data_IF_333105613839
#
_entry.id   IF_333105613839
#
_cell.length_a   1.000
_cell.length_b   1.000
_cell.length_c   1.000
_cell.angle_alpha   90.00
_cell.angle_beta   90.00
_cell.angle_gamma   90.00
#
_symmetry.space_group_name_H-M   'P 1'
#
loop_
_entity.id
_entity.type
_entity.pdbx_description
1 polymer ?
#
# COMPACT_ATOMS: atom_id res chain seq x y z
N UNK A 1 29.20 -39.24 7.97
CA UNK A 1 28.88 -38.67 6.59
C UNK A 1 29.45 -37.11 6.31
N UNK A 2 30.41 -37.23 5.76
CA UNK A 2 30.53 -35.61 5.94
C UNK A 2 29.84 -35.33 4.85
N UNK A 3 29.35 -33.78 4.63
CA UNK A 3 29.27 -32.68 3.74
C UNK A 3 30.19 -31.61 4.31
N UNK A 4 30.95 -31.35 3.61
CA UNK A 4 31.89 -30.29 3.34
C UNK A 4 31.44 -28.39 3.27
N UNK A 5 31.72 -27.64 4.39
CA UNK A 5 31.39 -26.02 4.09
C UNK A 5 32.27 -25.82 3.17
N UNK A 6 31.89 -25.31 1.92
CA UNK A 6 32.20 -24.83 0.64
C UNK A 6 32.08 -23.32 0.62
N UNK A 7 32.91 -22.46 1.08
CA UNK A 7 33.59 -20.71 1.06
C UNK A 7 32.04 -20.45 0.20
N UNK A 8 31.57 -19.53 0.59
CA UNK A 8 30.62 -18.17 0.41
C UNK A 8 31.22 -17.09 1.22
N UNK A 9 32.37 -16.19 0.38
CA UNK A 9 32.60 -14.91 1.00
C UNK A 9 32.15 -13.76 1.59
N UNK A 10 33.41 -13.32 2.87
CA UNK A 10 33.16 -12.22 3.58
C UNK A 10 32.53 -11.06 3.46
N UNK A 11 31.56 -10.47 2.69
CA UNK A 11 31.12 -9.08 2.75
C UNK A 11 29.69 -8.92 2.84
N UNK A 12 28.74 -9.70 3.71
CA UNK A 12 27.93 -9.36 4.41
C UNK A 12 27.73 -9.48 5.49
N UNK A 13 28.73 -9.63 6.00
CA UNK A 13 28.68 -9.64 8.11
C UNK A 13 28.35 -7.87 8.69
N UNK A 14 28.87 -6.92 7.98
CA UNK A 14 29.03 -5.11 8.58
C UNK A 14 27.70 -4.89 8.82
N UNK A 15 26.42 -5.11 8.60
CA UNK A 15 24.93 -4.13 8.60
C UNK A 15 24.68 -5.12 9.36
N UNK A 16 24.32 -6.11 9.76
CA UNK A 16 24.33 -7.05 11.53
C UNK A 16 24.60 -6.28 12.70
N UNK A 17 25.50 -6.05 12.99
CA UNK A 17 26.22 -5.45 14.29
C UNK A 17 25.58 -4.48 14.69
N UNK A 18 25.35 -2.99 13.55
CA UNK A 18 25.02 -2.25 14.70
C UNK A 18 23.27 -1.93 14.33
N UNK A 19 22.33 -2.91 14.36
CA UNK A 19 21.09 -3.13 15.04
C UNK A 19 20.50 -3.93 16.19
N UNK A 20 21.95 -5.20 16.41
CA UNK A 20 21.97 -5.56 17.38
C UNK A 20 22.93 -4.52 18.93
N UNK A 21 23.34 -4.15 18.48
CA UNK A 21 24.06 -3.60 19.52
C UNK A 21 23.76 -2.40 20.34
N UNK A 22 22.33 -1.83 19.45
CA UNK A 22 21.31 -0.61 20.00
C UNK A 22 20.73 -1.29 20.58
N UNK A 23 20.21 -2.46 20.29
CA UNK A 23 19.28 -3.30 21.53
C UNK A 23 20.44 -3.71 22.74
N UNK A 24 21.61 -4.20 22.82
CA UNK A 24 22.15 -4.67 23.96
C UNK A 24 22.49 -3.36 24.66
N UNK A 25 22.52 -1.80 24.50
CA UNK A 25 23.04 -1.28 25.14
C UNK A 25 21.82 -0.50 26.11
N UNK A 26 20.59 -0.91 25.86
CA UNK A 26 19.26 -0.83 27.19
C UNK A 26 19.53 -2.14 28.03
N UNK A 27 20.62 -3.07 28.05
CA UNK A 27 20.33 -3.98 28.91
C UNK A 27 20.83 -4.42 29.49
N UNK A 28 21.65 -3.63 30.17
CA UNK A 28 22.45 -3.59 31.35
C UNK A 28 21.41 -3.54 32.47
N UNK A 29 20.02 -3.36 32.66
CA UNK A 29 18.96 -3.39 33.96
C UNK A 29 18.34 -4.44 33.42
N UNK A 30 18.61 -5.67 34.51
CA UNK A 30 17.08 -6.43 34.59
C UNK A 30 17.29 -7.73 33.55
N UNK A 31 17.94 -8.87 34.31
CA UNK A 31 17.71 -10.02 34.29
C UNK A 31 16.38 -10.77 33.42
N UNK A 32 15.46 -10.22 33.79
CA UNK A 32 13.75 -11.14 32.79
C UNK A 32 14.31 -10.51 31.14
N UNK A 33 15.26 -10.08 30.80
CA UNK A 33 15.63 -9.27 29.35
C UNK A 33 16.60 -11.43 28.33
N UNK A 34 16.53 -11.71 29.60
CA UNK A 34 17.69 -12.73 28.77
C UNK A 34 16.54 -13.82 28.18
N UNK A 35 15.51 -14.06 28.97
CA UNK A 35 14.60 -15.01 28.63
C UNK A 35 13.71 -14.25 27.30
N UNK A 36 13.82 -12.93 27.05
CA UNK A 36 13.16 -12.68 26.30
C UNK A 36 14.23 -12.39 24.54
N UNK A 37 15.84 -12.53 24.84
CA UNK A 37 16.69 -13.05 24.25
C UNK A 37 16.31 -14.66 23.48
N UNK A 38 16.21 -15.58 24.07
CA UNK A 38 16.10 -16.68 24.00
C UNK A 38 15.32 -17.35 22.73
N UNK A 39 13.88 -16.48 23.00
CA UNK A 39 12.79 -16.16 22.84
C UNK A 39 12.65 -15.60 20.97
N UNK A 40 13.15 -14.54 21.27
CA UNK A 40 13.81 -14.15 19.79
C UNK A 40 14.55 -14.63 19.48
N UNK A 41 15.45 -15.50 19.71
CA UNK A 41 16.52 -15.90 18.93
C UNK A 41 15.87 -17.09 17.69
N UNK A 42 14.57 -17.85 18.70
CA UNK A 42 13.98 -18.80 17.93
C UNK A 42 12.73 -18.14 16.86
N UNK A 43 12.85 -17.00 17.49
CA UNK A 43 11.77 -16.37 15.82
C UNK A 43 12.81 -15.72 15.00
N UNK A 44 13.96 -15.11 15.38
CA UNK A 44 15.21 -15.12 14.12
C UNK A 44 15.52 -16.48 13.30
N UNK A 45 15.56 -17.41 14.37
CA UNK A 45 15.66 -18.61 13.34
C UNK A 45 14.77 -19.22 12.49
N UNK A 46 13.57 -18.73 13.08
CA UNK A 46 12.34 -19.52 11.87
C UNK A 46 12.13 -18.13 10.82
N UNK A 47 13.45 -16.84 10.73
CA UNK A 47 13.19 -15.91 9.70
C UNK A 47 14.69 -16.85 8.60
N UNK A 48 14.99 -17.59 9.36
CA UNK A 48 16.45 -17.96 8.08
C UNK A 48 16.19 -19.31 7.37
N UNK A 49 14.99 -19.73 7.33
CA UNK A 49 14.21 -20.55 6.07
C UNK A 49 13.74 -19.90 4.94
N UNK A 50 13.93 -19.77 4.15
CA UNK A 50 13.19 -18.88 2.83
C UNK A 50 12.45 -20.24 2.23
N UNK A 51 10.82 -19.12 2.15
CA UNK A 51 9.84 -19.60 1.86
C UNK A 51 8.32 -20.21 3.21
N UNK A 52 7.59 -19.24 3.36
CA UNK A 52 6.67 -19.54 4.43
C UNK A 52 6.32 -18.31 5.42
N UNK A 53 6.87 -16.73 5.37
CA UNK A 53 6.53 -15.88 6.25
C UNK A 53 5.35 -15.65 5.99
N UNK A 54 4.68 -15.55 4.74
CA UNK A 54 3.40 -14.92 4.58
C UNK A 54 2.32 -15.47 5.03
N UNK A 55 2.62 -16.94 5.46
CA UNK A 55 1.32 -17.72 5.65
C UNK A 55 1.25 -18.11 7.62
N UNK A 56 2.25 -18.03 7.79
CA UNK A 56 2.65 -18.34 9.25
C UNK A 56 2.38 -16.65 10.02
N UNK A 57 2.56 -15.91 9.10
CA UNK A 57 1.93 -14.14 10.19
C UNK A 57 1.09 -14.02 9.33
N UNK A 58 -0.01 -14.51 8.49
CA UNK A 58 -1.34 -14.22 8.18
C UNK A 58 -2.21 -14.88 9.11
N UNK A 59 -1.61 -16.15 9.33
CA UNK A 59 -2.36 -16.96 10.23
C UNK A 59 -2.43 -16.79 11.57
N UNK A 60 -1.44 -16.20 11.76
CA UNK A 60 -0.88 -15.45 13.46
C UNK A 60 -2.30 -14.38 13.24
N UNK A 61 -1.89 -13.05 12.27
CA UNK A 61 -2.84 -12.13 12.29
C UNK A 61 -4.77 -12.48 12.04
N UNK A 62 -4.59 -13.81 11.71
CA UNK A 62 -5.89 -14.30 11.80
C UNK A 62 -6.48 -15.36 12.78
N UNK A 63 -5.49 -14.92 13.56
CA UNK A 63 -5.90 -16.21 14.82
C UNK A 63 -5.83 -17.77 14.50
N UNK A 64 -5.46 -18.19 14.16
CA UNK A 64 -5.63 -19.45 13.70
C UNK A 64 -4.20 -20.36 14.86
N UNK A 65 -3.62 -19.71 15.47
CA UNK A 65 -2.66 -20.37 16.59
C UNK A 65 -2.78 -19.78 17.87
N UNK A 66 -3.10 -20.82 19.09
CA UNK A 66 -2.86 -20.50 20.25
C UNK A 66 -2.06 -19.54 20.88
N UNK A 67 -1.50 -18.43 20.39
CA UNK A 67 -0.24 -17.84 21.16
C UNK A 67 -1.31 -16.61 21.98
N UNK A 68 -0.70 -16.12 23.16
CA UNK A 68 -1.24 -15.30 23.56
C UNK A 68 0.12 -14.43 24.04
N UNK A 69 0.25 -13.31 23.35
CA UNK A 69 0.98 -12.51 23.35
C UNK A 69 0.71 -11.39 24.18
N UNK A 70 1.53 -10.82 25.18
CA UNK A 70 1.52 -9.40 26.12
C UNK A 70 0.95 -8.34 25.50
N UNK A 71 -0.07 -7.67 25.45
CA UNK A 71 -1.11 -6.31 24.78
C UNK A 71 -0.08 -5.26 24.54
N UNK A 72 1.34 -5.05 25.44
CA UNK A 72 1.97 -3.92 24.88
C UNK A 72 2.70 -4.69 23.91
N UNK A 73 2.62 -5.46 23.25
CA UNK A 73 3.87 -5.78 22.34
C UNK A 73 3.12 -5.76 20.59
N UNK A 74 1.80 -5.72 21.17
CA UNK A 74 0.75 -5.42 19.78
C UNK A 74 1.68 -4.20 19.10
N UNK A 75 1.54 -3.21 19.81
CA UNK A 75 2.31 -1.88 18.89
C UNK A 75 3.55 -1.96 18.04
N UNK A 76 4.25 -2.44 18.69
CA UNK A 76 5.67 -3.17 18.27
C UNK A 76 5.62 -4.07 17.10
N UNK A 77 4.60 -4.76 17.06
CA UNK A 77 4.30 -5.93 16.38
C UNK A 77 3.67 -4.98 15.20
N UNK A 78 2.70 -4.26 15.26
CA UNK A 78 2.39 -3.42 14.48
C UNK A 78 2.96 -2.64 13.51
N UNK A 79 3.81 -1.72 14.32
CA UNK A 79 4.90 -0.63 13.59
C UNK A 79 5.78 -1.44 12.69
N UNK A 80 6.53 -2.57 13.02
CA UNK A 80 7.44 -3.74 12.61
C UNK A 80 6.54 -4.08 10.93
N UNK A 81 4.88 -4.74 11.02
CA UNK A 81 4.10 -5.10 10.12
C UNK A 81 4.11 -3.46 9.47
N UNK A 82 4.11 -2.50 9.70
CA UNK A 82 3.81 -1.06 9.25
C UNK A 82 5.36 -1.00 7.97
N UNK A 83 5.89 -1.27 9.06
CA UNK A 83 7.34 -0.99 8.18
C UNK A 83 7.65 -1.77 7.61
N UNK A 84 7.33 -3.18 7.12
CA UNK A 84 7.57 -3.95 6.35
C UNK A 84 6.13 -3.74 5.16
N UNK A 85 4.99 -3.39 5.62
CA UNK A 85 4.07 -3.13 4.37
C UNK A 85 4.52 -2.00 3.66
N UNK A 86 5.54 -0.94 4.29
CA UNK A 86 5.77 0.19 3.69
C UNK A 86 7.10 0.49 3.02
N UNK A 87 7.61 -0.84 3.67
CA UNK A 87 8.78 -1.24 3.03
C UNK A 87 8.60 -2.03 1.31
N UNK A 88 8.75 -0.88 0.27
CA UNK A 88 8.64 -1.06 -0.86
C UNK A 88 9.53 -1.97 -1.52
N UNK A 89 10.11 -2.51 -1.39
CA UNK A 89 10.67 -3.86 -2.01
C UNK A 89 9.93 -5.18 -1.38
N UNK A 90 9.22 -5.68 -0.18
CA UNK A 90 8.45 -6.67 0.00
C UNK A 90 6.96 -6.80 0.06
N UNK A 91 6.27 -5.46 -0.41
CA UNK A 91 5.12 -5.78 -0.85
C UNK A 91 4.37 -5.51 -1.71
N UNK A 92 3.55 -6.77 -2.36
CA UNK A 92 3.39 -7.03 -3.73
C UNK A 92 4.35 -6.73 -5.10
N UNK A 93 4.73 -8.17 -5.22
CA UNK A 93 5.43 -8.13 -6.54
C UNK A 93 4.44 -8.01 -7.60
N UNK A 94 4.21 -7.24 -8.98
CA UNK A 94 3.50 -7.33 -9.82
C UNK A 94 3.78 -8.12 -10.42
N UNK A 95 2.57 -9.44 -11.30
CA UNK A 95 3.24 -10.46 -11.91
C UNK A 95 4.19 -9.90 -13.47
N UNK A 96 3.85 -9.16 -13.62
CA UNK A 96 5.52 -8.05 -14.34
C UNK A 96 5.64 -7.03 -14.03
N UNK A 97 6.99 -6.50 -13.26
CA UNK A 97 7.42 -5.58 -13.54
C UNK A 97 7.45 -4.35 -14.76
N UNK A 98 7.45 -3.32 -14.58
CA UNK A 98 8.10 -2.32 -15.65
C UNK A 98 9.23 -2.71 -16.10
N UNK A 99 9.46 -3.37 -17.48
CA UNK A 99 10.94 -4.14 -17.69
C UNK A 99 11.75 -3.07 -17.55
N UNK A 100 13.26 -3.42 -16.84
CA UNK A 100 13.96 -2.58 -16.81
C UNK A 100 14.42 -2.12 -18.63
N UNK A 101 15.00 -0.86 -18.40
CA UNK A 101 14.85 -0.40 -19.72
C UNK A 101 13.73 0.39 -20.58
N UNK A 102 12.82 0.27 -20.55
CA UNK A 102 11.54 0.41 -20.85
C UNK A 102 11.22 2.41 -20.49
N UNK A 103 10.41 3.09 -21.10
CA UNK A 103 10.28 4.43 -20.97
C UNK A 103 9.53 4.70 -19.66
N UNK A 104 8.48 3.50 -19.73
CA UNK A 104 8.10 3.16 -18.21
C UNK A 104 8.50 3.01 -17.02
N UNK A 105 9.88 2.29 -17.36
CA UNK A 105 10.28 2.24 -16.07
C UNK A 105 10.93 3.50 -15.46
N UNK A 106 11.69 3.73 -16.78
CA UNK A 106 12.46 5.04 -16.37
C UNK A 106 11.58 6.58 -15.75
N UNK A 107 10.48 6.44 -16.40
CA UNK A 107 9.16 7.61 -15.85
C UNK A 107 9.06 6.81 -14.06
N UNK A 108 8.32 5.57 -14.22
CA UNK A 108 8.47 5.14 -12.81
C UNK A 108 9.68 5.57 -11.86
N UNK A 109 10.89 5.30 -11.95
CA UNK A 109 11.53 5.82 -11.18
C UNK A 109 12.22 7.39 -10.93
N UNK A 110 11.69 7.80 -11.75
CA UNK A 110 11.88 9.48 -11.92
C UNK A 110 10.56 9.88 -10.67
N UNK A 111 9.75 9.37 -11.07
CA UNK A 111 8.32 9.43 -10.16
C UNK A 111 8.66 9.72 -8.91
N UNK A 112 9.47 8.41 -8.63
CA UNK A 112 9.44 7.86 -7.08
C UNK A 112 11.22 8.41 -6.32
N UNK A 113 12.05 8.70 -7.64
CA UNK A 113 13.17 9.76 -6.58
C UNK A 113 12.94 10.94 -6.78
N UNK A 114 11.64 12.16 -7.25
CA UNK A 114 11.42 12.75 -6.93
C UNK A 114 10.55 13.10 -5.44
N UNK A 115 9.54 12.28 -5.51
CA UNK A 115 9.08 11.59 -4.37
C UNK A 115 10.08 11.53 -2.95
N UNK A 116 11.24 10.80 -3.38
CA UNK A 116 12.04 10.77 -1.96
C UNK A 116 12.97 12.00 -1.86
N UNK A 117 12.90 12.88 -2.47
CA UNK A 117 14.33 13.88 -2.57
C UNK A 117 13.01 15.50 -2.02
N UNK A 118 12.25 14.90 -1.20
CA UNK A 118 11.34 16.15 -0.25
C UNK A 118 10.70 17.59 -1.33
N UNK A 119 10.58 17.24 -2.96
CA UNK A 119 9.94 18.60 -3.61
C UNK A 119 8.84 18.77 -3.57
N UNK A 120 8.53 20.15 -4.11
CA UNK A 120 7.14 20.19 -3.80
C UNK A 120 6.78 19.25 -4.82
N UNK A 121 5.30 18.61 -4.31
CA UNK A 121 4.58 17.11 -4.84
C UNK A 121 3.30 18.22 -5.89
N UNK A 122 3.66 18.97 -6.01
CA UNK A 122 2.74 19.95 -7.21
C UNK A 122 3.75 19.79 -8.28
N UNK A 123 4.82 19.88 -8.39
CA UNK A 123 6.26 19.90 -9.34
C UNK A 123 6.54 18.46 -9.74
N UNK A 124 6.79 17.42 -8.62
CA UNK A 124 6.67 16.18 -8.73
C UNK A 124 5.33 15.26 -9.84
N UNK A 125 4.21 15.97 -10.08
CA UNK A 125 2.87 14.73 -10.47
C UNK A 125 3.33 15.50 -11.83
N UNK A 126 3.67 16.52 -12.74
CA UNK A 126 3.55 17.73 -14.12
C UNK A 126 4.34 16.38 -15.16
N UNK A 127 3.71 16.68 -15.77
CA UNK A 127 4.27 15.35 -16.73
C UNK A 127 5.48 15.88 -17.82
N UNK A 128 6.62 15.03 -17.71
CA UNK A 128 8.13 15.79 -17.96
C UNK A 128 7.67 16.28 -19.22
N UNK A 129 8.62 16.77 -19.62
CA UNK A 129 8.98 17.38 -21.20
C UNK A 129 9.29 16.38 -22.24
N UNK A 130 8.51 16.23 -23.27
CA UNK A 130 8.72 15.35 -24.12
C UNK A 130 8.49 13.86 -23.86
N UNK A 131 7.38 13.67 -22.65
CA UNK A 131 7.31 12.15 -22.35
C UNK A 131 5.51 12.02 -22.54
N UNK A 132 5.24 10.94 -23.13
CA UNK A 132 3.92 10.68 -23.37
C UNK A 132 2.66 10.88 -22.20
N UNK A 133 2.14 11.67 -22.25
CA UNK A 133 0.32 11.50 -20.78
C UNK A 133 -0.14 10.46 -20.37
N UNK A 134 -0.37 9.43 -21.67
CA UNK A 134 -0.87 7.89 -21.28
C UNK A 134 0.02 7.44 -20.50
N UNK A 135 1.38 7.13 -20.85
CA UNK A 135 2.61 7.01 -19.91
C UNK A 135 2.07 6.79 -18.83
N UNK A 136 2.59 8.21 -18.79
CA UNK A 136 2.72 9.25 -17.10
C UNK A 136 1.60 8.96 -16.55
N UNK A 137 0.35 9.03 -17.17
CA UNK A 137 -0.93 8.24 -16.13
C UNK A 137 -1.18 6.98 -15.68
N UNK A 138 -0.38 6.20 -16.55
CA UNK A 138 -0.49 4.41 -16.57
C UNK A 138 0.36 4.19 -15.09
N UNK A 139 1.70 5.14 -15.13
CA UNK A 139 2.39 4.79 -14.26
C UNK A 139 2.24 4.89 -13.19
N UNK A 140 1.58 6.60 -12.40
CA UNK A 140 0.41 6.97 -11.23
C UNK A 140 -0.59 6.14 -10.79
N UNK A 141 -1.83 5.64 -11.66
CA UNK A 141 -2.54 4.89 -11.87
C UNK A 141 -2.06 3.57 -10.65
N UNK A 142 -1.43 2.72 -11.40
CA UNK A 142 -0.46 1.67 -10.79
C UNK A 142 0.39 1.91 -9.44
N UNK A 143 0.91 3.21 -9.65
CA UNK A 143 1.24 3.44 -8.24
C UNK A 143 0.56 3.52 -7.13
N UNK A 144 -0.25 4.63 -7.20
CA UNK A 144 -1.52 4.89 -6.70
C UNK A 144 -2.49 3.64 -6.39
N UNK A 145 -2.43 2.37 -6.83
CA UNK A 145 -3.46 1.64 -6.91
C UNK A 145 -2.33 0.60 -5.66
N UNK A 146 -1.35 0.23 -5.69
CA UNK A 146 -0.45 -0.53 -5.06
C UNK A 146 -0.34 0.08 -3.43
N UNK A 147 -0.53 1.48 -3.62
CA UNK A 147 0.24 2.46 -2.24
C UNK A 147 -1.64 2.17 -1.35
N UNK A 148 -2.80 2.74 -2.22
CA UNK A 148 -3.58 2.83 -1.52
C UNK A 148 -4.41 1.39 -1.15
N UNK A 149 -4.00 0.20 -2.13
CA UNK A 149 -4.58 -1.06 -1.68
C UNK A 149 -3.88 -1.79 -0.02
N UNK A 150 -2.56 -1.28 -0.60
CA UNK A 150 -1.93 -1.36 1.04
C UNK A 150 -1.95 -0.21 2.34
N UNK A 151 -2.87 0.78 2.51
CA UNK A 151 -3.02 1.45 3.01
C UNK A 151 -4.66 0.76 3.77
N UNK A 152 -5.09 0.40 3.01
CA UNK A 152 -6.53 -0.51 3.02
C UNK A 152 -6.19 -1.89 3.72
N UNK A 153 -5.20 -2.10 3.27
CA UNK A 153 -4.89 -4.12 4.29
C UNK A 153 -4.55 -3.70 5.05
N UNK A 154 -4.05 -2.47 5.59
CA UNK A 154 -4.05 -2.34 7.47
C UNK A 154 -5.25 -1.67 8.23
N UNK A 155 -6.85 -1.07 7.56
CA UNK A 155 -7.44 -1.36 7.88
C UNK A 155 -8.72 -2.24 8.25
N UNK A 156 -7.98 -3.85 7.25
CA UNK A 156 -8.87 -4.85 6.60
C UNK A 156 -9.11 -5.35 8.23
N UNK A 157 -8.58 -5.65 9.27
CA UNK A 157 -8.97 -5.78 10.21
C UNK A 157 -10.19 -5.28 11.26
N UNK A 158 -9.80 -4.22 11.01
CA UNK A 158 -11.11 -3.46 11.85
C UNK A 158 -12.11 -2.87 11.14
N UNK A 159 -12.13 -3.08 9.84
CA UNK A 159 -13.48 -2.50 8.50
C UNK A 159 -13.94 -4.03 8.53
N UNK A 160 -14.94 -3.89 9.16
CA UNK A 160 -16.05 -5.11 9.44
C UNK A 160 -17.09 -4.89 8.83
N UNK A 161 -18.25 -6.12 8.46
CA UNK A 161 -19.30 -5.50 8.36
C UNK A 161 -20.50 -5.16 9.49
N UNK A 162 -19.84 -5.39 10.68
CA UNK A 162 -20.40 -4.94 11.92
C UNK A 162 -20.34 -3.30 12.00
N UNK A 163 -19.15 -3.03 11.93
CA UNK A 163 -18.72 -1.52 12.08
C UNK A 163 -19.04 -0.88 10.67
N UNK A 164 -18.46 -1.37 9.68
CA UNK A 164 -19.06 -0.62 8.18
C UNK A 164 -20.04 -1.48 7.60
N UNK A 165 -21.32 -1.59 7.96
CA UNK A 165 -22.14 -2.00 7.48
C UNK A 165 -22.46 -1.98 5.78
N UNK A 166 -22.27 -0.61 5.32
CA UNK A 166 -22.73 0.10 4.20
C UNK A 166 -21.25 0.69 3.99
N UNK A 167 -20.80 0.51 2.76
CA UNK A 167 -19.53 0.99 1.83
C UNK A 167 -20.20 3.15 1.84
N UNK A 168 -19.60 3.88 2.70
CA UNK A 168 -20.01 5.21 3.03
C UNK A 168 -18.62 6.06 3.04
N UNK A 169 -19.20 7.58 2.69
CA UNK A 169 -18.67 8.69 3.29
C UNK A 169 -18.89 9.18 4.35
N UNK A 170 -18.96 8.76 5.59
CA UNK A 170 -19.92 9.81 6.35
C UNK A 170 -21.52 9.29 5.96
N UNK A 171 -22.27 10.28 6.90
CA UNK A 171 -23.84 10.33 6.73
C UNK A 171 -24.12 10.97 5.60
N UNK A 172 -23.91 11.51 4.37
CA UNK A 172 -24.25 12.39 3.76
C UNK A 172 -23.90 11.63 2.10
N UNK A 173 -22.52 10.50 2.14
CA UNK A 173 -22.38 9.73 0.58
C UNK A 173 -22.49 8.44 1.14
N UNK A 174 -23.11 7.75 0.09
CA UNK A 174 -23.14 6.40 0.22
C UNK A 174 -22.61 5.90 -1.49
N UNK A 175 -22.04 5.03 -1.10
CA UNK A 175 -21.71 3.94 -2.51
C UNK A 175 -22.28 2.95 -2.68
N UNK A 176 -22.83 2.85 -4.16
CA UNK A 176 -23.47 1.50 -4.15
C UNK A 176 -22.19 0.93 -5.53
N UNK A 177 -22.23 -0.48 -5.59
CA UNK A 177 -21.88 -0.93 -6.32
C UNK A 177 -22.29 -1.53 -7.57
N UNK A 178 -22.00 -1.38 -9.04
CA UNK A 178 -22.76 -2.03 -9.71
C UNK A 178 -21.65 -2.54 -11.09
N UNK A 179 -21.86 -3.93 -11.33
CA UNK A 179 -20.74 -4.57 -12.29
C UNK A 179 -21.85 -5.25 -13.35
N UNK A 180 -21.49 -5.82 -14.36
CA UNK A 180 -21.99 -6.27 -16.05
C UNK A 180 -22.11 -8.01 -15.32
N UNK A 181 -21.70 -8.45 -13.94
CA UNK A 181 -21.45 -9.56 -13.72
C UNK A 181 -22.97 -10.18 -13.02
N UNK A 182 -22.40 -9.70 -11.80
CA UNK A 182 -23.27 -10.08 -10.56
C UNK A 182 -24.10 -9.55 -9.86
N UNK A 183 -23.96 -8.07 -9.96
CA UNK A 183 -24.46 -6.64 -9.50
C UNK A 183 -24.73 -6.04 -11.01
N UNK A 184 -25.99 -6.07 -11.49
CA UNK A 184 -27.29 -5.56 -12.44
C UNK A 184 -27.40 -4.36 -12.62
N UNK A 185 -27.41 -3.77 -10.93
CA UNK A 185 -28.31 -3.10 -10.06
C UNK A 185 -27.48 -2.28 -9.53
N UNK A 186 -27.22 -0.87 -8.99
CA UNK A 186 -26.61 -0.15 -8.02
C UNK A 186 -26.85 -1.32 -6.60
N UNK A 187 -26.06 -1.80 -6.02
CA UNK A 187 -26.35 -2.48 -5.13
C UNK A 187 -25.94 -1.86 -3.68
N UNK A 188 -26.60 -2.07 -2.35
CA UNK A 188 -25.67 -1.67 -1.26
C UNK A 188 -25.13 -2.94 -1.15
N UNK A 189 -23.38 -2.78 -0.54
CA UNK A 189 -22.84 -3.63 -0.07
C UNK A 189 -22.08 -2.80 1.11
N UNK A 190 -22.01 -4.04 2.63
CA UNK A 190 -20.75 -3.64 3.50
C UNK A 190 -19.58 -3.04 2.98
N UNK A 191 -18.72 -2.30 3.42
CA UNK A 191 -17.62 -1.55 2.95
C UNK A 191 -16.49 -2.72 2.61
N UNK A 192 -16.13 -3.93 3.99
CA UNK A 192 -15.23 -4.47 3.47
C UNK A 192 -15.87 -5.56 1.94
N UNK A 193 -16.44 -5.43 1.95
CA UNK A 193 -17.27 -6.55 0.33
C UNK A 193 -16.98 -5.43 -0.83
N UNK A 194 -16.98 -3.92 -0.60
CA UNK A 194 -17.25 -3.20 -1.51
C UNK A 194 -15.40 -3.06 -2.13
N UNK A 195 -14.59 -3.11 -0.43
CA UNK A 195 -12.85 -2.87 -0.87
C UNK A 195 -12.86 -4.05 -2.36
N UNK A 196 -13.08 -5.09 -1.09
CA UNK A 196 -12.46 -6.25 -1.95
C UNK A 196 -12.75 -6.31 -3.60
N UNK A 197 -14.00 -5.86 -3.36
CA UNK A 197 -14.16 -5.95 -5.13
C UNK A 197 -14.21 -4.97 -5.86
N UNK A 198 -13.55 -3.79 -5.60
CA UNK A 198 -13.48 -3.01 -5.87
C UNK A 198 -11.13 -3.38 -6.38
N UNK A 199 -10.89 -3.76 -5.43
CA UNK A 199 -9.34 -4.12 -5.71
C UNK A 199 -9.34 -5.02 -6.58
N UNK A 200 -10.10 -5.98 -6.40
CA UNK A 200 -10.04 -7.02 -7.67
C UNK A 200 -10.28 -6.41 -9.31
N UNK A 201 -11.16 -5.66 -9.41
CA UNK A 201 -12.07 -4.94 -10.18
C UNK A 201 -10.55 -4.05 -11.06
N UNK A 202 -10.16 -3.22 -10.02
CA UNK A 202 -9.05 -2.37 -10.75
C UNK A 202 -7.49 -3.43 -10.89
N UNK A 203 -7.67 -4.67 -10.28
CA UNK A 203 -6.36 -4.93 -10.71
C UNK A 203 -6.36 -6.01 -11.63
N UNK A 204 -7.87 -6.59 -12.50
CA UNK A 204 -8.26 -6.90 -13.48
C UNK A 204 -8.16 -5.89 -14.91
N UNK A 205 -8.27 -4.42 -14.73
CA UNK A 205 -7.60 -3.87 -15.38
C UNK A 205 -6.30 -3.43 -16.02
N UNK A 206 -4.97 -2.98 -15.11
CA UNK A 206 -4.37 -2.80 -14.30
C UNK A 206 -3.15 -3.89 -15.23
N UNK A 207 -3.22 -5.54 -15.04
CA UNK A 207 -3.14 -6.12 -15.65
C UNK A 207 -3.53 -6.56 -17.06
N UNK A 208 -4.10 -6.06 -17.63
CA UNK A 208 -4.70 -6.38 -18.72
C UNK A 208 -4.20 -5.36 -19.82
N UNK A 209 -3.36 -6.15 -20.76
CA UNK A 209 -2.39 -5.85 -21.80
C UNK A 209 -3.17 -5.07 -23.07
N UNK A 210 -4.74 -4.95 -23.38
CA UNK A 210 -5.55 -4.15 -23.88
C UNK A 210 -5.51 -2.82 -23.92
N UNK A 211 -5.64 -3.11 -22.29
CA UNK A 211 -5.73 -1.31 -21.62
C UNK A 211 -4.66 -1.03 -21.05
N UNK A 212 -3.57 -1.62 -20.21
CA UNK A 212 -2.36 -1.03 -20.16
C UNK A 212 -1.15 -1.55 -20.75
N UNK A 213 -0.88 -1.79 -22.14
CA UNK A 213 -0.36 -1.78 -23.10
C UNK A 213 1.63 -2.01 -22.59
N UNK A 214 2.02 -3.38 -22.60
CA UNK A 214 3.43 -3.27 -21.68
C UNK A 214 4.66 -3.00 -22.69
N UNK A 215 4.09 -3.33 -23.97
CA UNK A 215 5.03 -3.33 -24.96
C UNK A 215 5.97 -1.80 -25.59
N UNK A 216 6.75 -1.94 -25.83
CA UNK A 216 7.12 -0.69 -26.97
C UNK A 216 6.46 -0.39 -28.27
N UNK A 217 5.57 0.15 -28.77
CA UNK A 217 5.28 0.91 -29.53
C UNK A 217 3.56 0.24 -29.80
N UNK A 218 3.25 -0.66 -28.60
CA UNK A 218 1.60 -0.40 -28.70
C UNK A 218 0.78 0.58 -27.90
N UNK A 219 0.12 1.28 -28.86
CA UNK A 219 -0.94 2.31 -28.63
C UNK A 219 -1.48 2.31 -27.09
N UNK A 220 -1.87 2.96 -26.53
CA UNK A 220 -3.03 2.79 -25.58
C UNK A 220 -4.46 2.68 -26.14
N UNK A 221 -5.60 1.74 -26.05
CA UNK A 221 -6.80 2.22 -26.37
C UNK A 221 -7.05 3.64 -26.22
N UNK A 222 -8.29 3.98 -27.25
CA UNK A 222 -8.88 5.40 -26.82
C UNK A 222 -9.62 6.21 -25.99
N UNK A 223 -9.80 4.92 -25.45
CA UNK A 223 -10.99 5.43 -24.33
C UNK A 223 -9.85 4.90 -23.05
N UNK A 224 -8.64 5.05 -22.82
CA UNK A 224 -7.47 4.74 -21.56
C UNK A 224 -7.59 5.99 -20.72
N UNK A 225 -7.96 7.37 -20.64
CA UNK A 225 -7.96 7.88 -19.84
C UNK A 225 -9.31 7.87 -19.31
N UNK A 226 -10.46 7.68 -19.96
CA UNK A 226 -11.63 7.28 -19.15
C UNK A 226 -11.65 6.20 -18.35
N UNK A 227 -10.92 4.68 -18.48
CA UNK A 227 -10.80 4.06 -17.62
C UNK A 227 -9.74 4.14 -17.02
N UNK A 228 -8.59 5.54 -16.99
CA UNK A 228 -8.11 5.60 -15.55
C UNK A 228 -8.97 6.65 -14.85
N UNK A 229 -9.49 7.34 -14.93
CA UNK A 229 -10.50 7.98 -14.15
C UNK A 229 -11.39 7.52 -13.34
N UNK A 230 -12.16 6.77 -14.25
CA UNK A 230 -12.89 5.62 -13.39
C UNK A 230 -12.16 4.49 -12.33
N UNK A 231 -11.11 4.45 -12.12
CA UNK A 231 -10.50 3.74 -11.54
C UNK A 231 -9.67 5.06 -10.34
N UNK A 232 -9.18 6.00 -10.65
CA UNK A 232 -9.19 6.93 -9.74
C UNK A 232 -10.24 7.28 -9.37
N UNK A 233 -11.22 7.76 -9.82
CA UNK A 233 -12.88 7.97 -9.00
C UNK A 233 -13.10 7.33 -7.91
N UNK A 234 -12.72 5.88 -7.97
CA UNK A 234 -13.09 4.62 -7.12
C UNK A 234 -11.75 4.52 -6.30
N UNK A 235 -11.09 4.54 -6.37
CA UNK A 235 -9.98 4.54 -5.48
C UNK A 235 -9.53 5.99 -4.28
N UNK A 236 -10.71 7.25 -4.70
CA UNK A 236 -10.73 8.38 -4.20
C UNK A 236 -12.11 7.63 -3.07
N UNK A 237 -12.61 6.76 -3.20
CA UNK A 237 -13.79 6.47 -1.97
C UNK A 237 -13.15 5.81 -1.37
N UNK A 238 -11.95 5.34 -1.85
CA UNK A 238 -11.16 4.75 -0.30
C UNK A 238 -10.75 5.19 0.46
N UNK A 239 -9.94 6.53 0.24
CA UNK A 239 -9.67 7.62 1.17
C UNK A 239 -10.55 7.75 1.74
N UNK A 240 -11.82 8.54 1.32
CA UNK A 240 -12.87 8.79 1.87
C UNK A 240 -13.41 8.10 2.87
N UNK A 241 -13.05 6.59 2.84
CA UNK A 241 -14.32 5.62 4.22
C UNK A 241 -12.80 5.46 4.93
N UNK A 242 -11.81 5.53 4.78
CA UNK A 242 -10.63 5.54 5.56
C UNK A 242 -10.60 6.64 6.73
N UNK A 243 -10.35 7.97 5.70
CA UNK A 243 -10.71 9.27 6.47
C UNK A 243 -11.83 9.40 7.44
N UNK A 244 -12.59 9.08 6.82
CA UNK A 244 -14.15 8.94 8.06
C UNK A 244 -14.55 8.26 8.91
N UNK A 245 -14.25 6.66 8.44
CA UNK A 245 -14.42 5.50 9.32
C UNK A 245 -13.49 4.86 10.41
N UNK A 246 -11.97 5.25 9.90
CA UNK A 246 -10.86 4.30 10.22
C UNK A 246 -9.64 5.43 10.56
N UNK A 247 -10.17 6.69 10.81
CA UNK A 247 -8.83 7.83 11.27
C UNK A 247 -8.35 7.14 12.40
N UNK A 248 -9.03 7.55 13.49
CA UNK A 248 -8.63 7.32 14.71
C UNK A 248 -7.44 5.53 14.48
N UNK A 249 -7.77 4.79 14.29
CA UNK A 249 -6.88 3.80 13.86
C UNK A 249 -5.60 3.92 13.09
N UNK A 250 -5.71 4.78 11.96
CA UNK A 250 -4.49 5.52 11.54
C UNK A 250 -3.67 5.89 12.68
N UNK A 251 -4.24 6.97 12.73
CA UNK A 251 -3.89 7.79 14.07
C UNK A 251 -2.98 6.85 15.17
N UNK A 252 -3.77 5.60 16.08
CA UNK A 252 -3.05 4.97 16.74
C UNK A 252 -1.48 3.82 16.38
N UNK A 253 -2.08 4.16 14.76
CA UNK A 253 -0.95 2.96 14.23
C UNK A 253 0.38 4.02 14.02
N UNK A 254 0.30 5.34 14.23
CA UNK A 254 1.46 6.25 13.34
C UNK A 254 1.37 6.66 11.83
N UNK A 255 0.53 5.99 11.62
CA UNK A 255 0.23 5.72 10.13
C UNK A 255 0.33 6.96 9.01
N UNK A 256 -0.64 8.43 10.03
CA UNK A 256 -0.75 9.23 9.20
C UNK A 256 -0.51 9.63 8.48
N UNK A 257 0.90 10.67 8.68
CA UNK A 257 1.61 10.79 7.94
C UNK A 257 2.10 10.50 6.59
N UNK A 258 1.85 9.22 6.36
CA UNK A 258 2.15 8.31 4.93
C UNK A 258 0.74 8.17 4.41
N UNK A 259 -0.34 8.28 5.02
CA UNK A 259 -1.71 8.13 4.09
C UNK A 259 -1.63 9.56 3.91
N UNK A 260 -1.82 10.40 4.73
CA UNK A 260 -1.57 12.74 4.25
C UNK A 260 -0.84 12.51 3.15
N UNK A 261 0.60 11.97 2.74
CA UNK A 261 1.36 12.25 1.96
C UNK A 261 0.80 11.40 0.74
N UNK A 262 0.36 10.08 0.82
CA UNK A 262 -0.23 9.45 -0.19
C UNK A 262 -1.56 10.21 -0.97
N UNK A 263 -2.07 10.62 -0.18
CA UNK A 263 -3.36 11.68 0.03
C UNK A 263 -2.95 12.81 -1.12
N UNK A 264 -2.38 13.37 -0.68
CA UNK A 264 -1.78 14.55 -0.76
C UNK A 264 -0.98 14.66 -2.81
N UNK A 265 -0.67 13.60 -2.63
CA UNK A 265 0.29 13.11 -4.24
C UNK A 265 -0.79 12.71 -5.21
N UNK A 266 -1.61 11.78 -4.48
CA UNK A 266 -3.16 11.46 -5.25
C UNK A 266 -4.09 13.07 -5.36
N UNK A 267 -4.50 13.46 -5.03
CA UNK A 267 -5.13 14.94 -5.00
C UNK A 267 -4.59 15.66 -6.02
N UNK A 268 -3.16 16.20 -5.64
CA UNK A 268 -2.68 16.85 -6.88
C UNK A 268 -2.10 16.33 -8.11
N UNK A 269 -2.16 15.21 -8.51
CA UNK A 269 -2.41 14.19 -9.65
C UNK A 269 -3.32 14.25 -10.50
N UNK A 270 -4.38 13.90 -9.52
CA UNK A 270 -5.61 14.24 -10.34
C UNK A 270 -6.10 15.16 -10.74
N UNK A 271 -5.68 16.36 -9.91
CA UNK A 271 -6.01 17.99 -10.11
C UNK A 271 -5.13 18.37 -11.46
N UNK A 272 -3.99 17.74 -11.36
CA UNK A 272 -2.89 18.40 -13.03
C UNK A 272 -3.68 18.17 -13.76
N UNK A 273 -4.23 16.77 -14.01
CA UNK A 273 -5.12 16.22 -14.72
C UNK A 273 -6.09 16.05 -15.44
N UNK A 274 -6.78 16.55 -14.77
CA UNK A 274 -8.23 17.13 -14.41
C UNK A 274 -9.05 15.42 -14.64
N UNK A 275 -8.44 14.70 -13.84
CA UNK A 275 -9.18 13.37 -14.05
C UNK A 275 -10.22 12.92 -12.70
N UNK A 276 -10.56 13.80 -12.34
CA UNK A 276 -11.50 13.21 -11.40
C UNK A 276 -12.78 15.08 -11.35
N UNK A 277 -13.95 14.62 -11.47
CA UNK A 277 -14.77 15.84 -11.12
C UNK A 277 -14.89 16.51 -9.70
N UNK A 278 -14.77 17.76 -9.66
CA UNK A 278 -14.77 18.46 -8.51
C UNK A 278 -16.01 17.74 -7.57
N UNK A 279 -16.94 17.60 -8.19
CA UNK A 279 -18.32 17.63 -6.99
C UNK A 279 -18.04 15.46 -6.81
N UNK A 280 -16.87 14.84 -7.28
CA UNK A 280 -17.11 13.64 -6.32
C UNK A 280 -15.52 13.68 -5.55
N UNK A 281 -15.01 14.79 -5.52
CA UNK A 281 -14.15 15.18 -4.75
C UNK A 281 -14.74 15.83 -3.11
N UNK A 282 -15.86 16.34 -3.16
CA UNK A 282 -16.81 17.23 -1.95
C UNK A 282 -16.49 16.31 -0.73
N UNK A 283 -16.80 15.33 -0.82
CA UNK A 283 -16.88 14.05 0.69
C UNK A 283 -15.29 14.55 1.71
N UNK A 284 -13.71 15.11 1.09
CA UNK A 284 -13.60 15.08 1.47
C UNK A 284 -12.59 16.80 1.36
N UNK A 285 -13.46 17.69 0.89
CA UNK A 285 -12.94 19.10 0.61
C UNK A 285 -12.09 19.99 1.93
N UNK A 286 -13.28 20.11 3.03
CA UNK A 286 -12.27 20.44 4.27
C UNK A 286 -11.13 19.46 4.65
N UNK A 287 -10.92 18.50 4.36
CA UNK A 287 -9.79 17.55 5.08
C UNK A 287 -8.45 17.95 3.81
N UNK A 288 -8.82 18.20 2.85
CA UNK A 288 -8.00 18.36 1.36
C UNK A 288 -7.45 19.99 1.49
N UNK A 289 -8.63 20.97 1.93
CA UNK A 289 -8.13 22.36 2.28
C UNK A 289 -6.80 22.22 3.69
N UNK A 290 -7.05 21.16 4.71
CA UNK A 290 -6.17 21.50 5.97
C UNK A 290 -4.79 20.61 5.23
N UNK A 291 -4.75 19.43 4.33
CA UNK A 291 -3.09 18.91 4.02
C UNK A 291 -2.48 19.68 2.85
N UNK A 292 -3.40 20.07 1.92
CA UNK A 292 -2.88 20.79 0.55
C UNK A 292 -2.85 22.20 0.53
N UNK A 293 -3.17 23.40 1.45
CA UNK A 293 -3.27 24.40 1.59
C UNK A 293 -2.79 25.08 2.84
#
# INVERSE_FOLDING_TARGET
MKISAGAFSSKYFVIVENSVNSLAVLGELNGSLSLAISDIAEVTSFIQIGCGVTEVLLNFCLGKNNYSFHPGWFPLIMALCLKQVFNKDKTFRPRKKFEPGTQRFELFKKAQASLKSGLDLKTVVQLPPGENINDWIAVHVVDFFNRINLIYGTMSEVCTEKSCPIMSGGLKYEYRWQDDQRFKRPTKLPAPQYMSMLMDWIETLINNEDIFPTRIGVPFPKNFQQVCTKILTRLFRVFVHVYIHHFDSIISMGAEAHVNTCYKHFYYFISEFSLIDQRELEPLKEMTEKICH
#
